data_IF_215617178722
#
_entry.id   IF_215617178722
#
_cell.length_a   1.000
_cell.length_b   1.000
_cell.length_c   1.000
_cell.angle_alpha   90.00
_cell.angle_beta   90.00
_cell.angle_gamma   90.00
#
_symmetry.space_group_name_H-M   'P 1'
#
loop_
_entity.id
_entity.type
_entity.pdbx_description
1 polymer ?
#
# COMPACT_ATOMS: atom_id res chain seq x y z
N UNK A 1 -4.16 -5.27 16.65
CA UNK A 1 -3.29 -4.27 16.17
C UNK A 1 -3.23 -4.32 14.08
N UNK A 2 -3.05 -3.76 13.84
CA UNK A 2 -2.85 -3.55 12.37
C UNK A 2 -1.81 -5.27 11.67
N UNK A 3 -1.12 -5.37 12.14
CA UNK A 3 -0.12 -6.93 12.03
C UNK A 3 -1.25 -8.05 11.98
N UNK A 4 -2.00 -8.22 13.15
CA UNK A 4 -2.62 -9.31 13.30
C UNK A 4 -3.81 -9.21 12.28
N UNK A 5 -4.29 -8.19 12.01
CA UNK A 5 -5.53 -8.45 10.82
C UNK A 5 -4.97 -7.59 9.41
N UNK A 6 -3.98 -8.10 9.11
CA UNK A 6 -2.75 -7.45 7.78
C UNK A 6 -3.87 -7.95 7.08
N UNK A 7 -3.88 -9.20 6.36
CA UNK A 7 -4.80 -9.76 5.59
C UNK A 7 -5.98 -9.17 5.28
N UNK A 8 -6.74 -8.86 6.30
CA UNK A 8 -8.33 -8.04 6.21
C UNK A 8 -8.13 -6.58 5.60
N UNK A 9 -6.69 -5.84 6.08
CA UNK A 9 -6.59 -4.67 6.01
C UNK A 9 -5.95 -4.12 4.31
N UNK A 10 -5.01 -5.24 4.16
CA UNK A 10 -4.88 -5.13 2.72
C UNK A 10 -6.00 -5.54 1.50
N UNK A 11 -6.59 -6.25 2.34
CA UNK A 11 -8.43 -7.10 1.36
C UNK A 11 -8.91 -5.29 1.45
N UNK A 12 -9.26 -4.64 2.53
CA UNK A 12 -9.68 -3.35 2.42
C UNK A 12 -9.28 -2.55 1.45
N UNK A 13 -7.63 -2.19 1.89
CA UNK A 13 -7.04 -1.19 1.15
C UNK A 13 -7.43 -1.20 -0.71
N UNK A 14 -7.18 -2.73 -0.48
CA UNK A 14 -7.05 -3.30 -2.08
C UNK A 14 -8.73 -2.73 -3.18
N UNK A 15 -9.69 -3.00 -1.89
CA UNK A 15 -10.86 -2.50 -2.56
C UNK A 15 -11.33 -0.61 -2.21
N UNK A 16 -10.85 -0.19 -1.74
CA UNK A 16 -10.45 1.41 -1.29
C UNK A 16 -9.59 1.74 -2.75
N UNK A 17 -8.84 1.14 -3.53
CA UNK A 17 -8.07 2.20 -4.89
C UNK A 17 -8.90 1.18 -5.74
N UNK A 18 -9.28 -0.62 -5.98
CA UNK A 18 -10.00 -0.86 -7.15
C UNK A 18 -11.32 -0.23 -7.54
N UNK A 19 -11.88 -0.23 -6.54
CA UNK A 19 -14.01 0.10 -6.23
C UNK A 19 -14.29 1.22 -6.21
N UNK A 20 -13.12 2.00 -5.26
CA UNK A 20 -13.80 3.44 -4.36
C UNK A 20 -12.82 4.72 -4.18
N UNK A 21 -12.11 4.63 -5.69
CA UNK A 21 -11.29 6.19 -5.90
C UNK A 21 -10.40 6.37 -5.49
N UNK A 22 -9.97 5.66 -4.04
CA UNK A 22 -8.66 5.68 -3.67
C UNK A 22 -7.92 5.86 -4.49
N UNK A 23 -6.05 6.70 -4.76
CA UNK A 23 -5.26 7.17 -6.02
C UNK A 23 -3.95 7.27 -5.11
N UNK A 24 -3.77 7.83 -3.98
CA UNK A 24 -2.59 7.64 -3.39
C UNK A 24 -3.33 7.17 -1.98
N UNK A 25 -2.01 6.16 -1.26
CA UNK A 25 -2.14 6.09 -0.18
C UNK A 25 -0.72 6.00 0.86
N UNK A 26 -0.78 6.43 1.86
CA UNK A 26 0.44 5.56 2.75
C UNK A 26 -0.11 5.47 3.67
N UNK A 27 0.79 3.87 3.93
CA UNK A 27 0.62 3.10 5.54
C UNK A 27 1.29 3.23 6.10
N UNK A 28 1.15 3.16 7.25
CA UNK A 28 1.86 3.52 8.46
C UNK A 28 1.77 2.37 9.33
N UNK A 29 2.74 1.09 9.37
CA UNK A 29 2.66 0.18 9.80
C UNK A 29 2.33 0.01 11.73
N UNK A 30 3.76 0.46 11.47
CA UNK A 30 4.44 1.25 13.06
C UNK A 30 3.51 1.60 13.76
N UNK A 31 2.56 2.65 13.27
CA UNK A 31 1.59 3.66 13.93
C UNK A 31 -0.28 2.70 13.89
N UNK A 32 -0.23 1.57 12.85
CA UNK A 32 -1.45 1.28 12.09
C UNK A 32 -2.41 2.19 12.25
N UNK A 33 -1.44 3.05 11.02
CA UNK A 33 -2.32 4.23 10.72
C UNK A 33 -2.23 4.21 8.53
N UNK A 34 -3.59 4.47 8.14
CA UNK A 34 -3.30 5.14 6.96
C UNK A 34 -3.91 6.44 6.62
N UNK A 35 -3.15 7.06 5.61
CA UNK A 35 -3.68 8.42 4.98
C UNK A 35 -3.88 8.18 4.19
N UNK A 36 -5.47 8.76 3.22
CA UNK A 36 -5.51 8.12 2.32
C UNK A 36 -6.35 9.04 1.39
N UNK A 37 -5.89 9.72 0.02
CA UNK A 37 -6.33 10.54 -0.96
C UNK A 37 -7.44 9.55 -1.69
N UNK A 38 -8.51 10.39 -2.63
CA UNK A 38 -9.73 10.03 -3.37
C UNK A 38 -9.56 11.29 -4.59
N UNK A 39 -10.03 10.32 -5.89
CA UNK A 39 -10.36 10.89 -6.89
C UNK A 39 -11.04 12.46 -6.66
N UNK A 40 -12.18 12.45 -6.30
CA UNK A 40 -13.27 13.17 -6.09
C UNK A 40 -12.93 14.08 -5.25
N UNK A 41 -11.84 14.04 -4.30
CA UNK A 41 -11.85 15.41 -3.34
C UNK A 41 -9.94 15.14 -3.32
N UNK A 42 -9.15 15.78 -4.59
CA UNK A 42 -8.06 15.09 -4.38
C UNK A 42 -7.07 16.20 -3.23
N UNK A 43 -7.59 17.54 -3.05
CA UNK A 43 -7.22 18.05 -1.50
C UNK A 43 -7.44 18.12 -0.22
N UNK A 44 -8.16 16.65 -0.22
CA UNK A 44 -8.78 16.13 1.02
C UNK A 44 -8.09 15.11 1.69
N UNK A 45 -6.95 15.04 1.91
CA UNK A 45 -6.85 13.27 2.69
C UNK A 45 -7.81 12.78 3.70
N UNK A 46 -7.76 11.36 4.12
CA UNK A 46 -8.84 10.89 4.85
C UNK A 46 -7.42 10.32 5.95
N UNK A 47 -8.09 9.88 7.32
CA UNK A 47 -6.69 9.23 7.75
C UNK A 47 -7.62 8.05 8.43
N UNK A 48 -7.34 7.00 7.96
CA UNK A 48 -7.89 5.89 8.30
C UNK A 48 -7.06 4.92 10.00
N UNK A 49 -7.54 4.70 11.18
CA UNK A 49 -6.44 4.18 12.11
C UNK A 49 -6.94 2.96 12.17
N UNK A 50 -6.25 2.40 13.11
CA UNK A 50 -6.70 0.77 13.12
C UNK A 50 -7.65 0.30 13.60
N UNK A 51 -9.01 1.11 14.01
CA UNK A 51 -10.26 0.97 14.19
C UNK A 51 -10.88 0.21 12.86
N UNK A 52 -11.16 1.37 12.15
CA UNK A 52 -10.96 1.67 10.68
C UNK A 52 -10.87 0.51 9.74
N UNK A 53 -9.33 0.35 9.74
CA UNK A 53 -8.71 -0.22 8.55
C UNK A 53 -9.08 -1.78 9.10
N UNK A 54 -9.35 -2.39 10.13
CA UNK A 54 -9.49 -3.99 10.86
C UNK A 54 -11.38 -4.18 10.80
N UNK A 55 -12.49 -2.94 10.10
CA UNK A 55 -13.43 -3.47 10.26
C UNK A 55 -14.09 -4.14 8.76
N UNK A 56 -14.38 -4.69 8.84
CA UNK A 56 -15.31 -5.21 7.52
C UNK A 56 -16.24 -4.35 7.04
N UNK A 57 -16.90 -4.00 7.50
CA UNK A 57 -17.58 -2.87 7.53
C UNK A 57 -17.40 -1.43 6.96
N UNK A 58 -16.08 -0.99 6.64
CA UNK A 58 -15.14 0.23 5.92
C UNK A 58 -15.51 0.54 4.59
N UNK A 59 -16.03 -0.52 3.83
CA UNK A 59 -16.08 -0.50 2.34
C UNK A 59 -17.88 -0.03 2.39
N UNK A 60 -18.48 0.30 3.11
CA UNK A 60 -20.09 0.44 2.97
C UNK A 60 -20.08 2.25 3.25
N UNK A 61 -19.22 2.61 3.79
CA UNK A 61 -18.64 4.61 3.72
C UNK A 61 -18.37 5.07 2.54
N UNK A 62 -18.15 4.54 1.68
CA UNK A 62 -17.52 5.06 0.21
C UNK A 62 -18.15 4.16 -1.08
N UNK A 63 -18.33 5.61 -1.79
CA UNK A 63 -19.27 4.80 -2.99
C UNK A 63 -18.61 4.39 -3.55
N UNK A 64 -19.03 3.61 -4.89
CA UNK A 64 -18.43 2.73 -5.91
C UNK A 64 -18.08 3.69 -6.97
N UNK A 65 -16.98 3.50 -7.07
CA UNK A 65 -16.00 4.33 -8.21
C UNK A 65 -15.41 3.23 -9.39
N UNK A 66 -15.23 3.13 -10.82
CA UNK A 66 -14.83 2.68 -11.75
C UNK A 66 -13.34 2.96 -11.29
N UNK A 67 -12.42 2.04 -11.68
CA UNK A 67 -10.80 2.10 -11.89
C UNK A 67 -10.61 3.03 -12.80
N UNK A 68 -9.95 3.90 -12.19
CA UNK A 68 -9.32 5.44 -13.84
C UNK A 68 -8.91 4.71 -14.98
N UNK A 69 -9.03 4.95 -16.29
CA UNK A 69 -8.07 4.63 -17.03
C UNK A 69 -6.85 5.16 -17.51
N UNK A 70 -6.96 6.36 -16.98
CA UNK A 70 -5.56 7.05 -16.75
C UNK A 70 -4.51 6.80 -15.40
N UNK A 71 -4.93 5.30 -15.29
CA UNK A 71 -4.24 5.31 -14.06
C UNK A 71 -2.45 4.15 -14.43
N UNK A 72 -1.58 4.38 -14.61
CA UNK A 72 -0.51 3.79 -14.76
C UNK A 72 -0.01 2.20 -14.00
N UNK A 73 -1.15 2.15 -12.91
CA UNK A 73 -0.98 0.93 -12.35
C UNK A 73 -1.97 0.18 -12.66
N UNK A 74 -2.15 -1.17 -13.21
CA UNK A 74 -3.09 -1.72 -13.61
C UNK A 74 -4.13 -2.07 -13.00
N UNK A 75 -5.47 -2.16 -12.73
CA UNK A 75 -5.88 -2.67 -11.65
C UNK A 75 -5.58 -4.21 -10.86
N UNK A 76 -5.15 -5.27 -11.73
CA UNK A 76 -4.58 -6.35 -11.58
C UNK A 76 -3.64 -6.48 -11.32
N UNK A 77 -2.42 -5.35 -10.63
CA UNK A 77 -1.70 -5.06 -10.02
C UNK A 77 -1.64 -4.64 -8.63
N UNK A 78 -2.65 -4.20 -8.52
CA UNK A 78 -2.92 -3.97 -7.24
C UNK A 78 -2.66 -4.88 -5.89
N UNK A 79 -2.76 -5.94 -5.68
CA UNK A 79 -2.88 -6.84 -5.28
C UNK A 79 -1.89 -7.48 -4.90
N UNK A 80 -0.86 -7.90 -6.14
CA UNK A 80 0.53 -8.38 -6.08
C UNK A 80 1.78 -7.36 -5.23
N UNK A 81 1.49 -5.30 -5.52
CA UNK A 81 1.91 -4.90 -4.70
C UNK A 81 1.36 -5.13 -3.37
N UNK A 82 0.36 -4.74 -3.06
CA UNK A 82 -0.12 -5.22 -1.92
C UNK A 82 0.38 -6.07 -0.71
N UNK A 83 0.47 -7.21 -1.74
CA UNK A 83 1.03 -9.00 -1.27
C UNK A 83 2.59 -8.46 -0.53
N UNK A 84 3.27 -8.22 -1.96
CA UNK A 84 4.54 -7.36 -1.19
C UNK A 84 4.51 -6.55 -0.22
N UNK A 85 4.08 -5.42 0.26
CA UNK A 85 4.28 -4.87 1.47
C UNK A 85 3.78 -5.44 2.61
N UNK A 86 2.83 -6.49 2.17
CA UNK A 86 2.63 -7.46 3.59
C UNK A 86 3.82 -8.39 3.64
N UNK A 87 4.34 -9.17 2.56
CA UNK A 87 5.58 -9.45 2.66
C UNK A 87 6.57 -9.17 3.50
N UNK A 88 6.83 -7.85 2.93
CA UNK A 88 8.20 -7.05 3.67
C UNK A 88 7.96 -6.60 4.77
N UNK A 89 6.59 -6.24 5.54
CA UNK A 89 5.76 -5.93 6.84
C UNK A 89 6.17 -7.43 7.82
N UNK A 90 6.19 -8.52 7.00
CA UNK A 90 6.20 -9.10 7.77
C UNK A 90 7.49 -10.43 7.80
N UNK A 91 8.69 -9.95 7.23
CA UNK A 91 10.10 -10.63 6.67
C UNK A 91 10.53 -10.98 8.04
N UNK A 92 10.78 -10.14 8.76
CA UNK A 92 11.56 -10.35 10.21
C UNK A 92 11.52 -9.56 11.33
N UNK A 93 11.83 -9.58 12.67
CA UNK A 93 12.08 -8.28 13.27
C UNK A 93 13.28 -7.21 13.28
N UNK A 94 14.19 -7.59 12.30
CA UNK A 94 15.40 -6.56 12.22
C UNK A 94 14.98 -5.79 10.54
N UNK A 95 14.91 -6.18 9.97
CA UNK A 95 14.48 -5.28 8.94
C UNK A 95 13.15 -5.79 8.17
N UNK A 96 12.77 -5.40 8.76
CA UNK A 96 10.89 -4.93 8.55
C UNK A 96 10.30 -3.53 7.61
N UNK A 97 9.46 -3.64 6.69
CA UNK A 97 8.67 -2.63 6.75
C UNK A 97 8.15 -1.56 7.74
N UNK A 98 8.25 -0.46 7.86
CA UNK A 98 7.43 0.44 9.10
C UNK A 98 6.42 1.50 7.82
N UNK A 99 6.77 1.44 6.79
CA UNK A 99 5.70 2.12 6.09
C UNK A 99 5.76 2.08 4.43
N UNK A 100 4.89 2.00 3.80
CA UNK A 100 4.81 2.07 1.90
C UNK A 100 3.79 2.95 1.87
N UNK A 101 3.81 3.56 0.43
CA UNK A 101 2.82 4.49 -0.11
C UNK A 101 2.93 3.68 -2.11
N UNK A 102 1.50 3.89 -2.08
CA UNK A 102 1.16 4.01 -3.27
C UNK A 102 0.37 4.83 -4.35
N UNK A 103 1.00 5.63 -5.21
CA UNK A 103 0.18 6.34 -6.17
C UNK A 103 -0.28 5.78 -7.75
N UNK A 104 -1.15 5.63 -7.93
CA UNK A 104 -1.65 4.53 -9.07
C UNK A 104 -1.59 5.25 -10.53
N UNK A 105 -1.72 6.72 -10.37
CA UNK A 105 -1.43 7.75 -12.02
C UNK A 105 0.09 8.21 -11.69
N UNK A 106 0.52 8.17 -10.85
CA UNK A 106 2.11 8.44 -10.99
C UNK A 106 3.00 7.08 -11.42
N UNK A 107 2.40 6.04 -10.96
CA UNK A 107 3.01 4.38 -11.06
C UNK A 107 3.84 4.19 -9.99
N UNK A 108 4.06 5.37 -8.73
CA UNK A 108 5.30 4.97 -7.75
C UNK A 108 4.51 4.70 -6.75
N UNK A 109 5.36 3.94 -6.34
CA UNK A 109 5.91 3.13 -4.92
C UNK A 109 6.76 3.73 -4.11
N UNK A 110 6.70 3.44 -2.53
CA UNK A 110 7.44 3.26 -1.51
C UNK A 110 7.94 2.46 -0.59
N UNK A 111 8.50 2.10 0.13
CA UNK A 111 8.96 1.23 1.03
C UNK A 111 10.13 2.27 2.14
N UNK A 112 9.76 2.05 3.32
CA UNK A 112 10.33 2.73 4.78
C UNK A 112 10.83 1.66 5.14
N UNK A 113 11.95 1.33 5.40
CA UNK A 113 12.22 0.30 6.34
C UNK A 113 12.99 0.87 7.74
N UNK A 114 13.46 -0.42 8.68
CA UNK A 114 13.07 -0.26 9.66
C UNK A 114 14.82 0.69 9.86
N UNK A 115 15.95 0.29 9.22
CA UNK A 115 17.44 0.29 8.53
C UNK A 115 17.85 0.94 8.08
N UNK A 116 16.78 0.89 6.42
CA UNK A 116 17.46 1.44 5.54
C UNK A 116 16.74 2.35 4.59
N UNK A 117 16.11 2.99 5.75
CA UNK A 117 15.81 4.43 5.08
C UNK A 117 14.10 4.48 4.02
N UNK A 118 14.07 5.13 3.37
CA UNK A 118 13.29 4.93 2.14
C UNK A 118 13.65 5.08 0.93
N UNK A 119 12.77 4.22 -0.04
CA UNK A 119 13.12 3.83 -1.21
C UNK A 119 11.96 4.12 -2.28
N UNK A 120 11.83 5.36 -3.25
CA UNK A 120 10.73 5.11 -4.32
C UNK A 120 11.16 4.54 -5.46
N UNK A 121 10.17 3.93 -6.01
CA UNK A 121 10.53 2.94 -7.10
C UNK A 121 9.14 3.54 -8.43
N UNK A 122 9.39 3.15 -9.76
CA UNK A 122 8.58 2.78 -10.17
C UNK A 122 7.56 1.51 -9.80
N UNK A 123 6.21 1.16 -9.90
CA UNK A 123 5.62 -0.26 -9.64
C UNK A 123 6.18 -1.46 -10.21
N UNK A 124 6.64 -0.93 -11.55
CA UNK A 124 7.28 -2.11 -12.34
C UNK A 124 8.93 -2.75 -11.77
N UNK A 125 9.26 -1.83 -11.21
CA UNK A 125 10.22 -2.36 -10.59
C UNK A 125 10.60 -3.05 -9.35
N UNK A 126 9.23 -2.46 -8.50
CA UNK A 126 8.93 -3.14 -7.33
C UNK A 126 8.57 -5.09 -7.84
N UNK A 127 7.08 -4.97 -8.81
CA UNK A 127 6.98 -6.08 -9.16
C UNK A 127 8.31 -7.03 -10.29
N UNK A 128 9.61 -6.42 -10.39
CA UNK A 128 10.22 -7.56 -11.20
C UNK A 128 10.98 -7.82 -10.49
N UNK A 129 10.94 -8.91 -10.06
CA UNK A 129 11.96 -10.30 -8.92
C UNK A 129 13.84 -9.83 -9.30
N UNK A 130 14.16 -9.96 -10.59
CA UNK A 130 15.56 -9.26 -10.65
C UNK A 130 16.04 -7.82 -10.41
N UNK A 131 15.35 -7.20 -10.39
CA UNK A 131 15.44 -5.67 -10.23
C UNK A 131 16.49 -5.59 -8.86
N UNK A 132 17.61 -4.88 -8.86
CA UNK A 132 18.63 -4.29 -8.66
C UNK A 132 17.73 -4.13 -6.91
N UNK A 133 16.91 -3.67 -6.68
CA UNK A 133 16.63 -3.19 -5.31
C UNK A 133 16.14 -4.56 -4.15
N UNK A 134 15.75 -5.67 -4.97
CA UNK A 134 15.40 -7.14 -4.40
C UNK A 134 17.13 -7.93 -4.43
N UNK A 135 17.98 -7.62 -5.05
CA UNK A 135 19.25 -8.01 -4.61
C UNK A 135 19.83 -7.18 -3.18
N UNK A 136 19.62 -5.74 -3.49
CA UNK A 136 19.95 -4.99 -2.19
C UNK A 136 19.55 -5.35 -0.74
N UNK A 137 18.05 -5.55 -0.73
CA UNK A 137 17.08 -5.44 0.75
C UNK A 137 17.53 -7.27 0.92
N UNK A 138 17.60 -8.15 0.12
CA UNK A 138 17.30 -9.36 0.12
C UNK A 138 19.23 -10.09 0.49
N UNK A 139 20.26 -9.43 0.09
CA UNK A 139 21.35 -9.40 0.43
C UNK A 139 21.82 -9.63 2.11
N UNK A 140 20.89 -9.82 2.98
CA UNK A 140 20.97 -10.49 4.34
C UNK A 140 20.76 -11.89 4.41
N UNK A 141 21.44 -12.55 3.25
CA UNK A 141 21.38 -14.08 3.01
C UNK A 141 22.85 -14.72 3.23
#
# INVERSE_FOLDING_TARGET
MMDQQINLVMKNISALIQYHGAFQMNLHFSSSRATVWFTKSPLKYRLLDNAMLTRASLLHTYPDQPYPNEAKINAEEIDSILEIFCKLRLIDDVIYLRSASINIFNGLVSLTFSCDGSHYMPHTDLLNPEHTFWKNETGYC
#
